data_IF_683650353420
#
_entry.id   IF_683650353420
#
_cell.length_a   1.000
_cell.length_b   1.000
_cell.length_c   1.000
_cell.angle_alpha   90.00
_cell.angle_beta   90.00
_cell.angle_gamma   90.00
#
_symmetry.space_group_name_H-M   'P 1'
#
loop_
_entity.id
_entity.type
_entity.pdbx_description
1 polymer ?
#
# COMPACT_ATOMS: atom_id res chain seq x y z
N UNK A 1 22.08 11.14 36.43
CA UNK A 1 21.27 10.14 36.14
C UNK A 1 20.01 10.75 35.51
N UNK A 2 19.77 11.58 34.58
CA UNK A 2 18.42 11.68 33.91
C UNK A 2 18.10 11.02 32.79
N UNK A 3 17.09 9.93 33.36
CA UNK A 3 16.94 8.96 32.46
C UNK A 3 15.74 10.08 31.40
N UNK A 4 16.29 10.11 30.49
CA UNK A 4 15.55 10.55 29.25
C UNK A 4 14.48 10.00 28.39
N UNK A 5 13.59 9.49 28.73
CA UNK A 5 12.69 8.77 28.13
C UNK A 5 12.26 9.32 26.71
N UNK A 6 13.43 8.73 25.94
CA UNK A 6 12.81 8.93 24.70
C UNK A 6 11.92 7.88 23.94
N UNK A 7 11.22 8.11 25.02
CA UNK A 7 9.75 7.33 23.73
C UNK A 7 9.20 7.94 23.10
N UNK A 8 9.63 7.66 21.59
CA UNK A 8 8.93 8.51 20.51
C UNK A 8 7.56 8.07 20.81
N UNK A 9 6.68 9.64 20.50
CA UNK A 9 5.34 9.65 20.66
C UNK A 9 4.95 9.29 19.78
N UNK A 10 4.37 8.06 19.50
CA UNK A 10 3.55 7.67 18.54
C UNK A 10 2.75 8.61 18.22
N UNK A 11 2.19 8.94 17.12
CA UNK A 11 1.17 10.45 16.62
C UNK A 11 -0.29 9.76 16.73
N UNK A 12 -1.20 10.51 17.58
CA UNK A 12 -2.30 10.02 17.14
C UNK A 12 -3.06 9.67 16.36
N UNK A 13 -3.21 8.35 16.32
CA UNK A 13 -4.42 8.01 14.53
C UNK A 13 -5.44 8.30 14.47
N UNK A 14 -5.84 9.20 13.08
CA UNK A 14 -6.96 9.86 13.03
C UNK A 14 -6.95 9.32 11.25
N UNK A 15 -8.48 8.73 11.26
CA UNK A 15 -8.65 7.85 10.14
C UNK A 15 -10.47 8.89 9.36
N UNK A 16 -10.61 9.47 8.66
CA UNK A 16 -11.72 9.28 7.63
C UNK A 16 -11.99 8.96 6.94
N UNK A 17 -12.21 7.16 6.97
CA UNK A 17 -12.56 5.95 6.18
C UNK A 17 -13.11 6.35 4.60
N UNK A 18 -14.03 7.26 4.33
CA UNK A 18 -14.62 7.23 3.66
C UNK A 18 -13.76 7.94 2.57
N UNK A 19 -12.66 9.23 2.76
CA UNK A 19 -11.46 9.50 2.15
C UNK A 19 -10.74 8.63 1.75
N UNK A 20 -9.95 7.70 3.18
CA UNK A 20 -8.86 6.27 2.90
C UNK A 20 -9.73 5.71 2.00
N UNK A 21 -11.04 5.48 1.80
CA UNK A 21 -11.44 4.04 1.09
C UNK A 21 -11.29 4.39 -0.83
N UNK A 22 -11.65 5.57 -0.48
CA UNK A 22 -11.87 6.26 -2.26
C UNK A 22 -10.69 6.92 -2.36
N UNK A 23 -9.10 6.71 -1.83
CA UNK A 23 -7.76 7.44 -2.05
C UNK A 23 -7.76 5.91 -2.59
N UNK A 24 -7.34 4.45 -1.63
CA UNK A 24 -7.03 3.24 -1.68
C UNK A 24 -7.52 2.79 -3.09
N UNK A 25 -9.03 3.13 -3.38
CA UNK A 25 -9.19 2.79 -4.96
C UNK A 25 -8.70 3.57 -5.64
N UNK A 26 -8.68 4.56 -5.84
CA UNK A 26 -7.95 5.24 -7.14
C UNK A 26 -6.69 4.90 -7.30
N UNK A 27 -5.57 4.89 -5.79
CA UNK A 27 -4.39 3.99 -5.95
C UNK A 27 -4.06 2.83 -6.52
N UNK A 28 -5.11 1.71 -6.91
CA UNK A 28 -5.23 0.53 -7.13
C UNK A 28 -5.77 0.61 -8.33
N UNK A 29 -6.67 1.49 -8.94
CA UNK A 29 -6.88 1.57 -10.07
C UNK A 29 -5.85 2.05 -11.36
N UNK A 30 -4.83 3.08 -10.71
CA UNK A 30 -3.39 3.46 -10.94
C UNK A 30 -2.33 2.37 -11.56
N UNK A 31 -2.44 1.72 -10.27
CA UNK A 31 -1.21 0.88 -10.18
C UNK A 31 -1.89 0.05 -11.20
N UNK A 32 -2.87 -0.44 -10.91
CA UNK A 32 -3.28 -2.10 -12.27
C UNK A 32 -3.18 -1.37 -13.92
N UNK A 33 -3.84 0.08 -13.74
CA UNK A 33 -3.43 0.68 -14.93
C UNK A 33 -1.85 0.71 -15.79
N UNK A 34 -1.10 1.23 -14.87
CA UNK A 34 0.50 1.29 -14.67
C UNK A 34 1.22 -0.02 -15.58
N UNK A 35 0.44 -1.29 -14.41
CA UNK A 35 0.82 -2.32 -14.49
C UNK A 35 0.72 -2.95 -15.99
N UNK A 36 -0.20 -2.56 -16.29
CA UNK A 36 -1.07 -3.32 -17.93
C UNK A 36 -0.38 -2.38 -18.77
N UNK A 37 -0.06 -0.99 -18.57
CA UNK A 37 0.87 -0.21 -19.72
C UNK A 37 2.04 -0.84 -19.81
N UNK A 38 3.03 -1.45 -18.68
CA UNK A 38 4.28 -1.57 -19.01
C UNK A 38 4.31 -3.07 -19.13
N UNK A 39 3.17 -4.00 -19.27
CA UNK A 39 3.25 -5.20 -20.20
C UNK A 39 2.76 -4.69 -21.75
N UNK A 40 1.99 -4.30 -21.87
CA UNK A 40 1.64 -3.44 -23.21
C UNK A 40 2.93 -3.47 -24.03
N UNK A 41 3.61 -2.45 -23.41
CA UNK A 41 4.96 -1.38 -23.91
C UNK A 41 5.95 -2.65 -23.96
N UNK A 42 6.02 -3.47 -23.20
CA UNK A 42 6.91 -4.78 -23.60
C UNK A 42 6.21 -5.90 -24.50
N UNK A 43 5.23 -6.09 -24.87
CA UNK A 43 4.37 -6.34 -26.08
C UNK A 43 4.98 -6.39 -27.37
N UNK A 44 4.97 -4.55 -27.03
CA UNK A 44 4.95 -4.02 -28.26
C UNK A 44 6.33 -3.37 -29.04
N UNK A 45 7.41 -4.35 -28.35
CA UNK A 45 8.72 -3.78 -28.37
C UNK A 45 9.14 -4.72 -30.36
N UNK A 46 9.70 -3.59 -30.65
CA UNK A 46 9.99 -3.89 -32.47
C UNK A 46 10.88 -5.74 -32.13
N UNK A 47 10.43 -5.96 -33.34
CA UNK A 47 11.12 -7.03 -33.42
C UNK A 47 12.69 -7.17 -33.75
N UNK A 48 13.08 -5.77 -34.05
CA UNK A 48 14.69 -5.58 -34.45
C UNK A 48 15.39 -5.04 -32.65
N UNK A 49 14.73 -5.16 -31.94
CA UNK A 49 15.21 -5.06 -30.75
C UNK A 49 15.88 -5.98 -30.50
N UNK A 50 17.65 -5.93 -29.62
CA UNK A 50 18.18 -6.25 -29.04
C UNK A 50 17.90 -7.65 -28.47
N UNK A 51 18.58 -8.68 -28.54
CA UNK A 51 18.52 -9.45 -27.77
C UNK A 51 18.13 -9.66 -25.76
N UNK A 52 19.19 -9.01 -25.53
CA UNK A 52 19.61 -8.25 -24.08
C UNK A 52 19.01 -7.58 -23.59
N UNK A 53 18.30 -6.30 -24.46
CA UNK A 53 17.50 -5.30 -24.45
C UNK A 53 16.15 -5.96 -23.84
N UNK A 54 16.03 -7.12 -24.58
CA UNK A 54 14.69 -7.50 -24.68
C UNK A 54 14.56 -8.63 -23.34
N UNK A 55 15.75 -9.16 -22.94
CA UNK A 55 16.07 -10.10 -21.65
C UNK A 55 15.56 -8.71 -20.74
N UNK A 56 16.51 -8.07 -20.59
CA UNK A 56 16.15 -6.73 -19.36
C UNK A 56 15.19 -6.29 -19.13
N UNK A 57 14.22 -6.02 -20.09
CA UNK A 57 12.78 -5.39 -20.38
C UNK A 57 11.60 -6.51 -19.43
N UNK A 58 12.03 -7.88 -20.25
CA UNK A 58 11.37 -8.87 -19.31
C UNK A 58 11.59 -8.91 -18.02
N UNK A 59 12.78 -9.34 -17.09
CA UNK A 59 13.51 -8.78 -16.25
C UNK A 59 12.54 -7.84 -15.21
N UNK A 60 12.63 -6.35 -15.84
CA UNK A 60 11.95 -5.29 -15.31
C UNK A 60 10.37 -5.36 -14.82
N UNK A 61 9.56 -6.03 -15.88
CA UNK A 61 8.47 -6.41 -15.66
C UNK A 61 8.01 -7.76 -15.03
N UNK A 62 8.72 -8.63 -14.54
CA UNK A 62 8.66 -10.13 -13.65
C UNK A 62 9.22 -9.72 -12.22
N UNK A 63 9.83 -8.30 -12.29
CA UNK A 63 10.25 -8.04 -10.60
C UNK A 63 9.28 -6.93 -10.55
N UNK A 64 9.09 -6.37 -11.07
CA UNK A 64 7.94 -5.53 -10.88
C UNK A 64 5.98 -5.94 -10.72
N UNK A 65 5.72 -7.01 -11.35
CA UNK A 65 4.94 -7.81 -11.15
C UNK A 65 4.80 -8.51 -9.49
N UNK A 66 6.57 -9.44 -9.67
CA UNK A 66 6.66 -10.17 -8.47
C UNK A 66 6.29 -8.81 -7.14
N UNK A 67 6.70 -7.91 -7.21
CA UNK A 67 7.11 -6.93 -6.10
C UNK A 67 5.49 -6.31 -5.91
N UNK A 68 4.40 -6.29 -6.85
CA UNK A 68 2.71 -6.01 -7.15
C UNK A 68 1.97 -7.24 -6.10
N UNK A 69 2.29 -8.11 -6.53
CA UNK A 69 1.92 -9.46 -5.77
C UNK A 69 2.27 -9.76 -4.22
N UNK A 70 3.48 -9.80 -4.24
CA UNK A 70 4.36 -10.23 -2.54
C UNK A 70 4.08 -8.79 -2.32
N UNK A 71 4.35 -7.58 -2.41
CA UNK A 71 4.52 -6.25 -1.29
C UNK A 71 3.18 -6.01 -1.18
N UNK A 72 3.01 -5.16 -2.53
CA UNK A 72 2.16 -3.53 -2.88
C UNK A 72 0.19 -3.97 -2.60
N UNK A 73 0.06 -5.26 -3.31
CA UNK A 73 -1.21 -5.55 -2.94
C UNK A 73 -1.71 -5.95 -1.74
N UNK A 74 -1.22 -6.95 -1.29
CA UNK A 74 -1.39 -7.03 0.67
C UNK A 74 -1.00 -6.14 1.31
N UNK A 75 -0.60 -5.48 1.26
CA UNK A 75 -0.43 -3.93 2.17
C UNK A 75 -1.54 -3.29 2.09
N UNK A 76 -2.42 -3.17 0.28
CA UNK A 76 -3.49 -2.06 -0.25
C UNK A 76 -4.37 -2.80 0.23
N UNK A 77 -4.57 -4.41 0.53
CA UNK A 77 -5.82 -4.78 0.78
C UNK A 77 -5.68 -5.24 2.32
N UNK A 78 -4.88 -4.92 3.12
CA UNK A 78 -4.62 -4.68 4.46
C UNK A 78 -5.03 -2.91 5.09
N UNK A 79 -4.65 -2.22 4.15
CA UNK A 79 -4.86 -1.01 4.41
C UNK A 79 -6.48 -0.49 4.14
N UNK A 80 -6.82 -1.51 2.82
CA UNK A 80 -8.43 -1.52 3.17
C UNK A 80 -9.40 -1.94 3.83
N UNK A 81 -8.76 -2.68 4.43
CA UNK A 81 -9.50 -3.86 5.60
C UNK A 81 -9.88 -2.75 6.85
N UNK A 82 -8.75 -1.93 7.50
CA UNK A 82 -8.80 -0.84 8.07
C UNK A 82 -9.52 0.08 8.16
N UNK A 83 -9.63 0.53 6.92
CA UNK A 83 -10.10 1.78 5.99
C UNK A 83 -11.95 0.86 6.46
N UNK A 84 -12.25 0.23 6.29
CA UNK A 84 -13.56 -0.79 6.14
C UNK A 84 -13.42 -1.11 8.02
N UNK A 85 -12.86 -1.30 8.76
CA UNK A 85 -13.10 -1.29 9.77
C UNK A 85 -13.41 -0.66 10.75
N UNK A 86 -12.37 0.64 10.51
CA UNK A 86 -13.27 1.83 11.24
C UNK A 86 -14.45 2.24 10.15
N UNK A 87 -15.09 2.19 8.90
CA UNK A 87 -16.18 2.97 8.60
C UNK A 87 -17.45 1.79 9.10
N UNK A 88 -17.05 0.61 9.61
CA UNK A 88 -18.55 -0.09 10.19
C UNK A 88 -18.54 0.04 11.19
N UNK A 89 -17.18 0.48 12.21
CA UNK A 89 -17.35 0.09 14.03
C UNK A 89 -17.64 1.78 14.65
N UNK A 90 -17.07 2.86 13.49
CA UNK A 90 -17.34 4.71 13.77
C UNK A 90 -18.46 5.31 13.37
N UNK A 91 -18.69 4.59 11.53
CA UNK A 91 -19.32 5.45 10.59
C UNK A 91 -18.39 6.20 9.51
N UNK A 92 -19.06 7.38 8.65
CA UNK A 92 -17.93 7.54 7.77
C UNK A 92 -17.24 8.74 8.06
N UNK A 93 -17.72 9.19 9.52
CA UNK A 93 -16.78 10.32 10.02
C UNK A 93 -15.72 9.87 11.12
N UNK A 94 -15.70 8.90 10.92
CA UNK A 94 -14.34 7.72 11.23
C UNK A 94 -13.85 8.54 13.00
N UNK A 95 -12.30 8.41 12.99
CA UNK A 95 -12.11 7.68 14.66
C UNK A 95 -10.62 9.06 14.65
N UNK A 96 -10.65 9.89 16.27
CA UNK A 96 -9.50 10.44 16.27
C UNK A 96 -9.27 9.62 17.73
N UNK A 97 -8.10 9.12 17.70
CA UNK A 97 -7.58 8.23 18.92
C UNK A 97 -6.18 9.29 18.95
N UNK A 98 -6.01 9.79 20.70
CA UNK A 98 -4.90 10.71 20.91
C UNK A 98 -4.32 9.56 22.37
N UNK A 99 -4.69 8.31 22.53
CA UNK A 99 -4.25 7.56 23.34
C UNK A 99 -2.57 7.01 22.52
N UNK A 100 -2.08 6.90 23.29
CA UNK A 100 -0.64 6.41 22.44
C UNK A 100 -0.60 5.04 22.28
N UNK A 101 -0.94 4.62 23.14
CA UNK A 101 -1.16 2.71 23.03
C UNK A 101 -2.28 2.28 22.18
N UNK A 102 -2.99 2.67 22.35
CA UNK A 102 -3.86 2.66 21.35
C UNK A 102 -3.64 3.11 20.07
N UNK A 103 -3.55 4.06 19.59
CA UNK A 103 -2.80 4.71 18.42
C UNK A 103 -1.86 3.93 17.89
N UNK A 104 -0.84 3.27 19.02
CA UNK A 104 -0.08 2.34 18.12
C UNK A 104 -1.09 0.83 17.19
N UNK A 105 -1.64 0.55 18.31
CA UNK A 105 -2.37 -0.53 18.01
C UNK A 105 -3.23 -0.40 16.55
N UNK A 106 -3.87 1.11 16.03
CA UNK A 106 -4.17 0.69 15.01
C UNK A 106 -3.30 1.34 13.87
N UNK A 107 -2.22 2.15 14.17
CA UNK A 107 -1.04 2.28 13.44
C UNK A 107 -0.01 0.75 12.80
N UNK A 108 -0.40 -0.63 13.55
CA UNK A 108 0.00 -1.56 13.66
C UNK A 108 -0.59 -2.41 12.82
N UNK A 109 -2.00 -2.06 12.29
CA UNK A 109 -3.24 -2.97 11.48
C UNK A 109 -2.97 -2.77 9.97
N UNK A 110 -1.86 -1.53 9.75
CA UNK A 110 -1.80 -1.47 8.24
C UNK A 110 -0.63 -2.80 7.57
N UNK A 111 -0.45 -3.78 8.38
CA UNK A 111 0.50 -4.76 7.89
C UNK A 111 -0.27 -6.45 7.39
N UNK A 112 -0.61 -6.29 6.41
CA UNK A 112 -0.82 -7.88 6.16
C UNK A 112 0.28 -8.14 6.57
N UNK A 113 0.62 -9.24 7.22
CA UNK A 113 1.70 -10.09 7.59
C UNK A 113 1.45 -11.26 6.70
N UNK A 114 2.12 -11.51 5.77
CA UNK A 114 1.67 -12.65 4.68
C UNK A 114 2.37 -13.73 5.48
N UNK A 115 1.49 -14.59 5.98
CA UNK A 115 2.25 -15.78 6.94
C UNK A 115 3.39 -16.45 6.44
#
# INVERSE_FOLDING_TARGET
MSDGDGTSAEAAFYMKPVDVIEGLARQFVSDQRRLAEMRQTFESLPASTPDDAVAQAREIVDETVSDWNNKYLPNLAASFRLALEVLDTYGPDGVSVEDATEAAIWNNKYFAIAP
#
